data_IF_109487394294
#
_entry.id   IF_109487394294
#
_cell.length_a   1.000
_cell.length_b   1.000
_cell.length_c   1.000
_cell.angle_alpha   90.00
_cell.angle_beta   90.00
_cell.angle_gamma   90.00
#
_symmetry.space_group_name_H-M   'P 1'
#
loop_
_entity.id
_entity.type
_entity.pdbx_description
1 polymer ?
#
# COMPACT_ATOMS: atom_id res chain seq x y z
N UNK A 1 27.95 38.70 -8.10
CA UNK A 1 28.74 39.32 -6.33
C UNK A 1 29.20 38.35 -5.49
N UNK A 2 30.06 37.67 -5.91
CA UNK A 2 30.79 36.65 -4.85
C UNK A 2 32.56 36.90 -4.33
N UNK A 3 32.47 37.22 -3.25
CA UNK A 3 33.99 37.87 -3.00
C UNK A 3 34.83 36.84 -3.21
N UNK A 4 36.10 36.91 -3.28
CA UNK A 4 37.16 35.96 -2.62
C UNK A 4 37.98 36.65 -1.62
N UNK A 5 39.08 36.10 -0.62
CA UNK A 5 40.20 36.49 -0.18
C UNK A 5 40.50 35.69 1.05
N UNK A 6 41.28 34.93 1.49
CA UNK A 6 42.68 34.43 1.17
C UNK A 6 43.43 34.53 2.36
N UNK A 7 44.58 32.89 2.40
CA UNK A 7 45.79 32.82 3.33
C UNK A 7 45.51 33.04 4.99
N UNK A 8 45.91 32.16 6.00
CA UNK A 8 47.28 32.20 6.15
C UNK A 8 48.06 30.94 7.12
N UNK A 9 49.08 30.28 6.76
CA UNK A 9 49.85 29.26 8.13
C UNK A 9 50.60 30.38 8.42
N UNK A 10 51.09 29.14 9.55
CA UNK A 10 52.78 29.54 10.23
C UNK A 10 52.93 28.28 10.94
N UNK A 11 54.50 27.77 10.51
CA UNK A 11 55.37 26.69 11.19
C UNK A 11 55.95 27.34 12.25
N UNK A 12 56.49 26.35 12.86
CA UNK A 12 57.38 26.30 13.64
C UNK A 12 57.92 24.85 14.32
N UNK A 13 59.67 24.52 13.80
CA UNK A 13 60.39 23.52 14.37
C UNK A 13 61.43 24.04 15.39
N UNK A 14 61.69 23.36 15.93
CA UNK A 14 63.11 23.48 17.03
C UNK A 14 63.39 22.07 17.29
N UNK A 15 64.86 21.95 16.78
CA UNK A 15 65.59 20.80 16.84
C UNK A 15 66.79 20.77 18.21
N UNK A 16 67.23 19.59 18.80
CA UNK A 16 68.32 19.69 19.53
C UNK A 16 68.96 18.09 19.13
N UNK A 17 70.39 18.59 19.05
CA UNK A 17 71.61 17.48 18.92
C UNK A 17 71.53 17.19 20.45
N UNK A 18 72.62 15.88 20.45
CA UNK A 18 73.22 14.92 20.25
C UNK A 18 74.46 13.89 20.96
N UNK A 19 75.00 12.99 20.36
CA UNK A 19 75.94 11.82 20.58
C UNK A 19 76.14 11.30 22.11
N UNK A 20 76.49 9.66 21.90
CA UNK A 20 77.07 8.45 23.18
C UNK A 20 76.92 7.48 22.55
N UNK A 21 77.73 6.91 21.53
CA UNK A 21 78.47 5.77 21.15
C UNK A 21 78.24 4.14 22.07
N UNK A 22 77.42 3.01 21.71
CA UNK A 22 78.04 1.16 21.57
C UNK A 22 77.48 1.11 23.12
N UNK A 23 77.19 -0.54 23.21
CA UNK A 23 77.21 -1.95 22.87
C UNK A 23 75.69 -2.72 22.39
N UNK A 24 76.26 -3.69 22.19
CA UNK A 24 75.66 -5.09 21.72
C UNK A 24 75.75 -6.25 22.82
N UNK A 25 75.35 -7.32 23.05
CA UNK A 25 73.94 -8.18 21.93
C UNK A 25 73.39 -8.44 22.53
N UNK A 26 72.68 -9.81 22.45
CA UNK A 26 72.25 -10.55 21.01
C UNK A 26 69.84 -10.72 21.38
N UNK A 27 69.91 -10.79 19.84
CA UNK A 27 68.51 -11.79 20.02
C UNK A 27 67.76 -11.83 20.83
N UNK A 28 66.58 -11.59 20.94
CA UNK A 28 65.34 -12.50 21.71
C UNK A 28 64.33 -12.62 20.34
N UNK A 29 64.57 -13.53 19.98
CA UNK A 29 63.43 -14.20 19.56
C UNK A 29 61.62 -13.98 19.48
N UNK A 30 61.39 -12.92 19.27
CA UNK A 30 59.68 -12.23 19.19
C UNK A 30 58.86 -13.19 18.23
N UNK A 31 58.65 -14.27 18.73
CA UNK A 31 57.50 -15.16 17.71
C UNK A 31 56.91 -14.06 17.27
N UNK A 32 56.67 -14.24 16.03
CA UNK A 32 55.42 -13.04 15.26
C UNK A 32 54.38 -14.60 15.63
N UNK A 33 53.73 -14.47 16.82
CA UNK A 33 52.63 -15.35 16.83
C UNK A 33 51.61 -14.62 15.52
N UNK A 34 51.74 -15.05 14.55
CA UNK A 34 50.67 -15.16 13.56
C UNK A 34 48.79 -15.34 14.07
N UNK A 35 48.67 -14.09 14.71
CA UNK A 35 47.34 -14.40 15.81
C UNK A 35 46.35 -14.24 13.93
N UNK A 36 46.05 -15.68 13.64
CA UNK A 36 44.78 -16.06 13.22
C UNK A 36 44.09 -15.55 13.81
N UNK A 37 43.37 -14.29 13.58
CA UNK A 37 42.23 -13.36 13.81
C UNK A 37 41.16 -14.51 13.24
N UNK A 38 40.76 -15.95 14.14
CA UNK A 38 39.47 -16.42 13.80
C UNK A 38 38.10 -15.67 13.85
N UNK A 39 37.86 -15.63 12.60
CA UNK A 39 36.52 -15.08 12.59
C UNK A 39 35.53 -15.79 13.26
N UNK A 40 34.40 -14.73 14.46
CA UNK A 40 34.01 -15.51 15.05
C UNK A 40 32.81 -15.95 14.75
N UNK A 41 32.28 -17.55 15.38
CA UNK A 41 30.76 -18.15 14.73
C UNK A 41 30.15 -17.67 14.01
N UNK A 42 29.81 -16.48 14.58
CA UNK A 42 28.85 -15.31 14.18
C UNK A 42 29.26 -14.69 12.91
N UNK A 43 30.35 -13.89 12.64
CA UNK A 43 30.77 -13.61 11.47
C UNK A 43 30.58 -14.70 10.39
N UNK A 44 31.23 -15.75 10.42
CA UNK A 44 31.58 -16.81 9.83
C UNK A 44 29.60 -17.09 8.77
N UNK A 45 29.00 -16.94 10.18
CA UNK A 45 27.41 -17.32 9.67
C UNK A 45 26.45 -16.15 9.60
N UNK A 46 26.82 -15.17 9.38
CA UNK A 46 26.34 -13.71 9.04
C UNK A 46 27.13 -13.46 7.22
N UNK A 47 28.62 -13.95 7.37
CA UNK A 47 28.92 -13.90 5.68
C UNK A 47 27.92 -15.55 4.58
N UNK A 48 27.55 -16.62 5.32
CA UNK A 48 26.95 -17.43 5.04
C UNK A 48 25.73 -16.76 4.42
N UNK A 49 25.04 -16.21 5.67
CA UNK A 49 23.86 -15.71 5.14
C UNK A 49 23.81 -14.65 3.44
N UNK A 50 24.89 -13.47 4.09
CA UNK A 50 25.08 -12.53 2.97
C UNK A 50 25.41 -13.22 1.56
N UNK A 51 25.46 -14.59 1.72
CA UNK A 51 26.25 -15.03 0.07
C UNK A 51 25.22 -16.30 -0.57
N UNK A 52 24.27 -16.77 0.57
CA UNK A 52 23.72 -18.33 0.22
C UNK A 52 22.11 -17.70 0.79
N UNK A 53 21.68 -16.71 1.69
CA UNK A 53 20.53 -16.72 1.99
C UNK A 53 19.45 -16.60 0.59
N UNK A 54 18.54 -17.45 0.27
CA UNK A 54 17.47 -16.74 -1.06
C UNK A 54 17.05 -15.44 -1.01
N UNK A 55 16.62 -15.30 0.63
CA UNK A 55 15.70 -13.64 0.57
C UNK A 55 16.87 -12.47 0.13
N UNK A 56 16.78 -12.15 -0.71
CA UNK A 56 17.80 -10.63 -1.04
C UNK A 56 17.51 -9.88 -0.08
N UNK A 57 16.72 -9.50 1.13
CA UNK A 57 16.29 -8.67 2.04
C UNK A 57 17.60 -9.36 3.29
N UNK A 58 17.32 -9.99 3.13
CA UNK A 58 18.43 -11.13 4.67
C UNK A 58 19.52 -11.12 4.03
N UNK A 59 20.18 -10.95 2.48
CA UNK A 59 21.50 -11.27 2.15
C UNK A 59 22.22 -9.46 2.10
N UNK A 60 21.17 -8.14 2.01
CA UNK A 60 21.53 -7.18 1.92
C UNK A 60 21.87 -6.35 3.27
N UNK A 61 21.35 -7.14 4.47
CA UNK A 61 21.18 -7.30 5.92
C UNK A 61 22.25 -7.32 6.57
N UNK A 62 22.50 -8.60 6.01
CA UNK A 62 23.65 -9.39 6.19
C UNK A 62 25.15 -8.62 5.60
N UNK A 63 25.28 -8.07 4.21
CA UNK A 63 26.36 -7.06 3.84
C UNK A 63 26.42 -5.88 4.67
N UNK A 64 25.06 -5.47 4.85
CA UNK A 64 25.52 -4.14 5.61
C UNK A 64 25.64 -4.48 7.22
N UNK A 65 25.55 -5.45 7.94
CA UNK A 65 26.62 -5.96 8.90
C UNK A 65 27.62 -6.08 8.78
N UNK A 66 27.91 -6.51 7.75
CA UNK A 66 29.42 -7.15 7.25
C UNK A 66 30.68 -5.74 7.01
N UNK A 67 29.69 -4.89 6.28
CA UNK A 67 30.85 -3.48 5.10
C UNK A 67 30.51 -2.46 6.65
N UNK A 68 30.17 -2.63 7.82
CA UNK A 68 29.77 -1.80 8.89
C UNK A 68 30.77 -1.39 9.60
N UNK A 69 31.35 -0.07 9.79
CA UNK A 69 32.52 0.77 10.30
C UNK A 69 32.87 0.04 11.83
N UNK A 70 31.67 -0.28 12.25
CA UNK A 70 31.73 -1.46 13.45
C UNK A 70 31.29 -2.74 13.63
N UNK A 71 31.88 -3.53 12.44
CA UNK A 71 31.36 -5.24 11.96
C UNK A 71 30.98 -5.80 13.19
N UNK A 72 31.67 -5.90 14.56
CA UNK A 72 31.32 -6.74 15.53
C UNK A 72 29.96 -6.66 15.97
N UNK A 73 29.70 -5.13 16.50
CA UNK A 73 28.42 -4.11 16.76
C UNK A 73 26.95 -4.96 15.98
N UNK A 74 27.51 -4.39 14.63
CA UNK A 74 26.53 -5.08 13.68
C UNK A 74 26.40 -5.98 13.57
N UNK A 75 26.70 -6.78 13.41
CA UNK A 75 27.05 -8.45 13.40
C UNK A 75 25.98 -8.95 14.69
N UNK A 76 26.36 -8.50 15.71
CA UNK A 76 25.23 -8.47 17.21
C UNK A 76 24.21 -8.30 16.93
N UNK A 77 23.87 -6.84 16.76
CA UNK A 77 22.59 -6.35 16.32
C UNK A 77 21.97 -7.12 15.22
N UNK A 78 22.47 -7.58 14.30
CA UNK A 78 21.72 -8.03 13.48
C UNK A 78 21.64 -9.16 13.45
N UNK A 79 22.49 -10.17 14.04
CA UNK A 79 21.20 -11.47 14.76
C UNK A 79 20.79 -11.37 15.67
N UNK A 80 20.43 -10.45 16.95
CA UNK A 80 19.70 -9.96 17.92
C UNK A 80 18.26 -9.78 17.18
N UNK A 81 18.19 -8.92 16.54
CA UNK A 81 17.19 -8.18 15.89
C UNK A 81 16.88 -8.45 14.33
N UNK A 82 18.13 -8.03 13.89
CA UNK A 82 18.04 -7.55 12.03
C UNK A 82 17.46 -8.68 11.65
N UNK A 83 17.96 -9.75 11.80
CA UNK A 83 17.77 -11.27 10.86
C UNK A 83 16.35 -11.50 11.30
N UNK A 84 15.86 -11.68 12.09
CA UNK A 84 14.08 -11.36 12.19
C UNK A 84 12.97 -10.34 11.21
N UNK A 85 13.87 -9.32 11.50
CA UNK A 85 13.17 -8.17 10.65
C UNK A 85 13.28 -8.13 9.38
N UNK A 86 14.33 -8.33 8.59
CA UNK A 86 14.56 -8.65 7.22
C UNK A 86 13.65 -10.20 7.21
N UNK A 87 13.74 -11.07 7.72
CA UNK A 87 12.89 -12.70 7.07
C UNK A 87 11.73 -11.66 7.03
N UNK A 88 10.94 -10.94 7.97
CA UNK A 88 9.72 -10.76 8.00
C UNK A 88 9.52 -9.45 6.57
N UNK A 89 10.57 -8.31 6.34
CA UNK A 89 10.19 -7.62 5.56
C UNK A 89 10.33 -8.28 4.13
N UNK A 90 11.49 -9.29 4.12
CA UNK A 90 11.40 -10.54 2.95
C UNK A 90 9.61 -10.97 2.34
N UNK A 91 9.07 -11.46 3.57
CA UNK A 91 7.62 -12.23 3.24
C UNK A 91 6.86 -11.07 3.23
N UNK A 92 7.01 -9.98 3.51
CA UNK A 92 5.99 -8.92 3.27
C UNK A 92 6.28 -8.28 1.57
N UNK A 93 7.10 -8.70 1.53
CA UNK A 93 7.97 -8.02 -0.07
C UNK A 93 7.23 -8.96 -1.05
N UNK A 94 7.67 -10.28 -0.54
CA UNK A 94 7.21 -11.88 -1.46
C UNK A 94 5.45 -11.48 -1.69
N UNK A 95 4.64 -11.21 -0.39
CA UNK A 95 3.11 -11.54 -0.52
C UNK A 95 2.89 -9.68 -1.35
N UNK A 96 3.42 -8.42 -1.04
CA UNK A 96 2.98 -7.63 -1.83
C UNK A 96 3.52 -7.72 -3.35
N UNK A 97 4.62 -8.28 -3.94
CA UNK A 97 4.89 -8.58 -5.38
C UNK A 97 4.26 -9.47 -5.88
N UNK A 98 4.01 -10.41 -5.41
CA UNK A 98 2.58 -11.50 -5.83
C UNK A 98 1.50 -11.16 -6.29
N UNK A 99 0.76 -10.31 -4.94
CA UNK A 99 -0.60 -9.36 -5.11
C UNK A 99 -0.35 -8.13 -6.44
N UNK A 100 0.79 -7.82 -6.35
CA UNK A 100 0.85 -6.77 -7.80
C UNK A 100 1.02 -7.71 -8.80
N UNK A 101 1.52 -8.79 -9.17
CA UNK A 101 1.66 -9.57 -10.30
C UNK A 101 -0.03 -9.22 -10.26
N UNK A 102 -0.70 -10.15 -9.88
CA UNK A 102 -1.85 -10.78 -10.25
C UNK A 102 -2.87 -9.75 -10.00
N UNK A 103 -2.44 -8.48 -9.71
CA UNK A 103 -3.62 -7.05 -10.04
C UNK A 103 -3.09 -6.47 -11.18
N UNK A 104 -2.17 -6.78 -11.85
CA UNK A 104 -1.38 -6.47 -12.97
C UNK A 104 -2.02 -7.10 -14.10
N UNK A 105 -1.87 -8.82 -13.94
CA UNK A 105 -2.75 -9.71 -15.24
C UNK A 105 -4.14 -9.43 -15.00
N UNK A 106 -4.82 -9.07 -14.11
CA UNK A 106 -6.30 -8.68 -13.84
C UNK A 106 -7.00 -7.45 -14.23
N UNK A 107 -5.98 -7.00 -14.84
CA UNK A 107 -6.24 -5.34 -15.13
C UNK A 107 -5.84 -5.32 -16.87
N UNK A 108 -4.86 -5.72 -16.93
CA UNK A 108 -4.20 -5.75 -18.58
C UNK A 108 -4.50 -6.68 -19.08
N UNK A 109 -5.46 -6.41 -19.95
CA UNK A 109 -5.71 -7.62 -21.20
C UNK A 109 -4.74 -8.35 -21.81
N UNK A 110 -4.40 -9.45 -22.74
CA UNK A 110 -4.04 -9.65 -23.64
C UNK A 110 -4.10 -8.87 -25.01
N UNK A 111 -5.31 -8.13 -25.47
CA UNK A 111 -5.85 -7.60 -26.34
C UNK A 111 -5.34 -5.91 -26.06
N UNK A 112 -5.35 -5.09 -25.40
CA UNK A 112 -4.76 -4.27 -25.42
C UNK A 112 -3.80 -4.09 -24.75
N UNK A 113 -2.84 -4.47 -23.90
CA UNK A 113 -1.60 -4.23 -23.45
C UNK A 113 -0.87 -6.18 -23.57
N UNK A 114 -0.58 -6.78 -24.46
CA UNK A 114 -0.13 -8.29 -24.76
C UNK A 114 1.23 -7.94 -23.70
N UNK A 115 2.13 -6.99 -23.84
CA UNK A 115 3.63 -7.57 -23.05
C UNK A 115 3.25 -7.48 -21.89
N UNK A 116 2.81 -6.42 -21.27
CA UNK A 116 2.16 -6.55 -19.23
C UNK A 116 1.41 -7.96 -19.45
N UNK A 117 0.09 -7.88 -20.19
CA UNK A 117 -0.34 -9.40 -19.74
C UNK A 117 1.01 -10.63 -19.73
N UNK A 118 1.06 -10.92 -20.56
CA UNK A 118 2.15 -11.87 -20.78
C UNK A 118 3.50 -11.25 -19.78
N UNK A 119 3.84 -10.45 -19.16
CA UNK A 119 5.03 -10.31 -17.92
C UNK A 119 4.36 -10.88 -17.36
N UNK A 120 3.33 -10.09 -16.52
CA UNK A 120 2.46 -10.56 -15.34
C UNK A 120 2.22 -11.98 -15.29
N UNK A 121 1.54 -12.57 -16.28
CA UNK A 121 1.17 -14.36 -16.26
C UNK A 121 2.15 -15.11 -15.95
N UNK A 122 3.52 -14.31 -16.45
CA UNK A 122 4.93 -15.28 -16.23
C UNK A 122 5.15 -14.79 -15.04
N UNK A 123 4.47 -13.70 -14.29
CA UNK A 123 5.40 -13.29 -12.70
C UNK A 123 3.88 -14.16 -12.06
N UNK A 124 2.65 -14.18 -12.24
CA UNK A 124 1.86 -15.51 -11.57
C UNK A 124 2.28 -16.53 -11.07
N UNK A 125 2.80 -17.07 -12.44
CA UNK A 125 2.66 -18.57 -12.10
C UNK A 125 4.11 -19.25 -12.64
N UNK A 126 4.85 -18.45 -12.20
CA UNK A 126 6.48 -18.67 -11.78
C UNK A 126 6.48 -19.41 -10.27
N UNK A 127 7.43 -20.00 -10.53
CA UNK A 127 7.67 -20.79 -9.02
C UNK A 127 8.88 -20.21 -8.03
N UNK A 128 9.04 -19.01 -8.70
CA UNK A 128 10.57 -18.25 -8.10
C UNK A 128 10.03 -17.11 -7.87
N UNK A 129 9.93 -16.54 -6.32
CA UNK A 129 10.08 -15.23 -6.31
C UNK A 129 10.96 -14.17 -6.59
N UNK A 130 11.89 -14.39 -7.21
CA UNK A 130 13.23 -13.43 -8.22
C UNK A 130 12.47 -13.00 -9.42
N UNK A 131 11.76 -13.67 -9.98
CA UNK A 131 10.30 -13.29 -10.78
C UNK A 131 9.72 -12.85 -10.89
N UNK A 132 8.90 -12.07 -9.75
CA UNK A 132 7.84 -11.40 -8.79
C UNK A 132 8.69 -10.07 -8.43
N UNK A 133 9.73 -10.48 -7.73
CA UNK A 133 10.61 -9.04 -7.48
C UNK A 133 11.01 -8.42 -8.65
N UNK A 134 11.69 -8.99 -10.05
CA UNK A 134 12.14 -8.51 -11.30
C UNK A 134 11.34 -8.08 -12.03
N UNK A 135 9.61 -9.09 -12.13
CA UNK A 135 8.67 -7.83 -13.10
C UNK A 135 8.18 -6.62 -11.57
N UNK A 136 7.66 -6.84 -10.68
CA UNK A 136 7.97 -5.51 -9.78
C UNK A 136 9.17 -4.01 -10.02
N UNK A 137 9.92 -4.60 -10.01
CA UNK A 137 11.22 -3.93 -10.19
C UNK A 137 11.57 -3.43 -11.83
N UNK A 138 10.75 -2.68 -11.92
CA UNK A 138 11.25 -2.35 -13.58
C UNK A 138 10.95 -3.32 -14.34
N UNK A 139 10.09 -4.46 -14.50
CA UNK A 139 9.64 -5.45 -15.58
C UNK A 139 8.21 -5.43 -15.76
N UNK A 140 7.47 -4.54 -15.13
CA UNK A 140 6.34 -4.38 -15.79
C UNK A 140 5.90 -2.84 -16.53
N UNK A 141 7.05 -1.99 -16.07
CA UNK A 141 7.47 -0.51 -16.81
C UNK A 141 7.65 -0.69 -18.22
N UNK A 142 9.17 -1.72 -18.25
CA UNK A 142 9.54 -2.33 -19.29
C UNK A 142 8.60 -3.28 -20.44
N UNK A 143 7.49 -4.11 -19.99
CA UNK A 143 6.45 -4.64 -20.36
C UNK A 143 4.95 -3.09 -20.90
N UNK A 144 4.89 -2.00 -20.29
CA UNK A 144 4.49 -1.03 -20.18
C UNK A 144 4.62 -0.61 -21.19
N UNK A 145 6.48 -0.34 -21.71
CA UNK A 145 7.07 0.95 -22.66
C UNK A 145 6.71 0.23 -24.26
N UNK A 146 6.98 -1.54 -24.22
CA UNK A 146 7.18 -2.07 -25.45
C UNK A 146 5.47 -2.05 -26.19
N UNK A 147 4.68 -2.20 -25.30
CA UNK A 147 2.96 -1.97 -25.50
C UNK A 147 2.89 -0.55 -26.39
N UNK A 148 3.48 0.52 -25.50
CA UNK A 148 3.34 1.86 -26.24
C UNK A 148 3.51 1.98 -26.95
N UNK A 149 5.24 1.12 -27.34
CA UNK A 149 5.80 1.36 -28.80
C UNK A 149 5.42 0.90 -29.54
N UNK A 150 4.77 -0.32 -29.08
CA UNK A 150 3.86 -0.91 -30.51
C UNK A 150 2.99 -0.13 -31.17
N UNK A 151 2.29 0.29 -30.17
CA UNK A 151 0.93 0.96 -30.37
C UNK A 151 1.22 2.68 -31.52
N UNK A 152 2.26 3.60 -30.91
CA UNK A 152 2.78 4.69 -31.36
C UNK A 152 3.09 3.75 -33.21
N UNK A 153 4.16 2.90 -33.10
CA UNK A 153 4.10 2.32 -34.28
C UNK A 153 3.23 2.11 -35.59
N UNK A 154 1.98 1.46 -34.55
CA UNK A 154 0.64 1.51 -35.75
C UNK A 154 0.14 2.62 -36.05
N UNK A 155 0.03 3.70 -34.87
CA UNK A 155 -0.65 5.10 -35.56
C UNK A 155 -2.12 5.11 -35.70
N UNK A 156 -2.50 4.25 -35.61
CA UNK A 156 -4.24 4.14 -35.99
C UNK A 156 -4.76 4.65 -35.01
N UNK A 157 -4.41 4.25 -33.72
CA UNK A 157 -4.95 4.62 -32.70
C UNK A 157 -4.74 6.51 -32.01
N UNK A 158 -3.74 6.98 -32.45
CA UNK A 158 -3.36 7.97 -32.28
C UNK A 158 -3.88 9.32 -33.41
N UNK A 159 -3.95 8.60 -34.62
CA UNK A 159 -4.67 9.27 -35.94
C UNK A 159 -6.65 9.79 -35.68
N UNK A 160 -6.90 8.63 -34.69
CA UNK A 160 -8.24 8.55 -34.46
C UNK A 160 -9.14 9.13 -32.99
N UNK A 161 -7.14 9.84 -32.49
CA UNK A 161 -8.12 10.65 -31.24
C UNK A 161 -8.84 12.09 -31.96
N UNK A 162 -9.78 12.13 -31.73
CA UNK A 162 -10.80 13.15 -31.60
C UNK A 162 -10.48 14.56 -30.61
N UNK A 163 -10.79 15.41 -30.69
CA UNK A 163 -10.48 16.46 -29.51
C UNK A 163 -11.43 16.35 -28.54
N UNK A 164 -12.75 15.72 -28.85
CA UNK A 164 -14.03 15.06 -27.84
C UNK A 164 -12.87 14.20 -27.17
N UNK A 165 -12.12 13.18 -27.16
CA UNK A 165 -11.38 12.34 -26.28
C UNK A 165 -10.58 12.80 -25.77
N UNK A 166 -9.56 14.41 -26.28
CA UNK A 166 -8.95 15.10 -25.52
C UNK A 166 -9.68 15.87 -24.14
N UNK A 167 -10.79 16.30 -24.88
CA UNK A 167 -12.03 16.98 -23.45
C UNK A 167 -12.21 16.27 -22.70
N UNK A 168 -12.73 14.71 -23.17
CA UNK A 168 -13.04 13.58 -22.26
C UNK A 168 -12.34 13.61 -21.18
N UNK A 169 -10.90 13.35 -21.28
CA UNK A 169 -10.13 12.30 -20.32
C UNK A 169 -9.56 14.17 -19.38
N UNK A 170 -9.53 15.17 -19.97
CA UNK A 170 -9.33 16.60 -19.08
C UNK A 170 -10.49 16.32 -18.23
N UNK A 171 -11.89 16.37 -18.73
CA UNK A 171 -12.70 16.11 -18.29
C UNK A 171 -12.85 15.33 -16.41
N UNK A 172 -12.11 14.42 -17.21
CA UNK A 172 -12.26 13.15 -16.01
C UNK A 172 -10.80 13.52 -14.80
N UNK A 173 -10.05 14.19 -15.36
CA UNK A 173 -8.75 14.64 -14.70
C UNK A 173 -9.37 15.58 -13.25
N UNK A 174 -10.43 16.27 -13.72
CA UNK A 174 -10.95 17.57 -12.77
C UNK A 174 -12.23 17.24 -12.34
N UNK A 175 -13.24 16.40 -12.79
CA UNK A 175 -14.75 15.88 -12.14
C UNK A 175 -14.77 14.26 -12.05
N UNK A 176 -13.79 13.66 -12.28
CA UNK A 176 -14.79 11.93 -11.72
C UNK A 176 -14.58 11.84 -10.31
N UNK A 177 -15.50 11.05 -10.23
CA UNK A 177 -15.56 10.67 -8.46
C UNK A 177 -14.32 9.90 -8.11
N UNK A 178 -13.74 8.60 -8.87
CA UNK A 178 -12.75 8.07 -8.60
C UNK A 178 -11.34 9.07 -8.44
N UNK A 179 -10.71 9.03 -6.80
CA UNK A 179 -10.15 9.80 -6.94
C UNK A 179 -7.91 9.26 -7.27
N UNK A 180 -8.47 7.68 -8.00
CA UNK A 180 -7.60 7.62 -8.44
C UNK A 180 -7.51 7.37 -10.32
N UNK A 181 -8.63 7.13 -10.52
CA UNK A 181 -9.14 7.75 -12.06
C UNK A 181 -8.74 8.71 -12.15
N UNK A 182 -9.20 10.37 -11.52
CA UNK A 182 -8.56 11.20 -11.67
C UNK A 182 -7.07 11.65 -11.54
N UNK A 183 -6.14 10.42 -10.99
CA UNK A 183 -5.09 10.87 -10.92
C UNK A 183 -4.24 10.47 -12.63
N UNK A 184 -4.86 9.37 -12.37
CA UNK A 184 -4.37 8.75 -14.05
C UNK A 184 -4.85 9.63 -15.55
N UNK A 185 -6.04 10.03 -15.09
CA UNK A 185 -6.37 11.30 -16.09
C UNK A 185 -5.16 12.52 -16.05
N UNK A 186 -5.29 13.18 -15.04
CA UNK A 186 -4.48 14.16 -14.64
C UNK A 186 -3.08 13.58 -15.68
N UNK A 187 -2.14 12.31 -15.02
CA UNK A 187 -1.45 12.25 -15.82
C UNK A 187 -1.25 12.47 -17.17
N UNK A 188 -2.53 11.48 -17.76
CA UNK A 188 -2.78 11.84 -19.26
C UNK A 188 -2.42 12.98 -20.19
N UNK A 189 -2.79 14.08 -18.92
CA UNK A 189 -3.31 15.54 -19.75
C UNK A 189 -2.53 16.00 -19.14
N UNK A 190 -0.99 15.85 -18.37
CA UNK A 190 0.35 16.59 -17.83
C UNK A 190 0.70 17.68 -18.68
N UNK A 191 1.20 18.86 -18.33
CA UNK A 191 2.07 19.53 -18.86
C UNK A 191 3.42 18.52 -19.68
N UNK A 192 3.38 18.73 -21.10
CA UNK A 192 4.51 18.10 -21.82
C UNK A 192 3.53 16.81 -22.43
N UNK A 193 2.66 16.12 -21.54
CA UNK A 193 2.04 14.99 -22.64
C UNK A 193 1.69 14.93 -23.55
N UNK A 194 1.55 13.70 -24.30
CA UNK A 194 1.36 13.61 -26.20
C UNK A 194 0.38 12.92 -26.18
N UNK A 195 -0.08 12.43 -27.57
CA UNK A 195 -1.42 11.73 -28.02
C UNK A 195 -1.22 10.49 -27.45
N UNK A 196 0.20 10.35 -27.43
CA UNK A 196 0.52 8.39 -26.71
C UNK A 196 0.00 8.30 -25.14
N UNK A 197 0.09 9.32 -24.32
CA UNK A 197 -0.27 9.12 -23.40
C UNK A 197 -1.96 9.10 -23.11
N UNK A 198 -2.80 9.78 -23.83
CA UNK A 198 -3.94 9.65 -23.97
C UNK A 198 -4.41 8.59 -24.40
N UNK A 199 -3.71 7.63 -25.54
CA UNK A 199 -3.71 6.26 -26.29
C UNK A 199 -3.86 5.61 -24.75
N UNK A 200 -2.34 5.84 -24.44
CA UNK A 200 -2.33 4.53 -22.95
C UNK A 200 -3.05 4.89 -21.65
N UNK A 201 -4.07 6.15 -21.17
CA UNK A 201 -4.59 6.15 -20.87
C UNK A 201 -6.38 5.74 -20.73
N UNK A 202 -6.40 5.29 -22.23
CA UNK A 202 -7.52 4.71 -23.05
C UNK A 202 -7.02 3.32 -22.60
N UNK A 203 -6.25 2.60 -23.45
CA UNK A 203 -6.09 1.44 -23.31
C UNK A 203 -5.77 0.28 -21.87
N UNK A 204 -5.37 0.96 -20.64
CA UNK A 204 -5.43 0.79 -19.56
C UNK A 204 -5.01 1.62 -18.16
N UNK A 205 -4.50 2.84 -18.67
CA UNK A 205 -4.58 3.91 -16.98
C UNK A 205 -5.90 4.63 -16.41
N UNK A 206 -6.69 4.22 -17.18
CA UNK A 206 -8.49 4.51 -16.75
C UNK A 206 -8.84 3.06 -15.89
N UNK A 207 -8.54 1.92 -16.22
CA UNK A 207 -8.91 0.82 -15.95
C UNK A 207 -7.96 0.52 -14.55
N UNK A 208 -6.75 0.77 -14.75
CA UNK A 208 -5.96 0.66 -13.34
C UNK A 208 -6.67 1.42 -12.31
N UNK A 209 -7.26 3.02 -12.71
CA UNK A 209 -7.24 3.90 -11.74
C UNK A 209 -9.10 3.35 -11.02
N UNK A 210 -9.66 3.37 -12.03
CA UNK A 210 -10.57 2.64 -11.45
C UNK A 210 -10.66 1.40 -10.55
N UNK A 211 -10.22 0.62 -11.07
CA UNK A 211 -9.88 -0.67 -9.64
C UNK A 211 -9.27 -0.26 -8.59
N UNK A 212 -8.48 0.80 -8.72
CA UNK A 212 -8.03 1.06 -7.27
C UNK A 212 -8.75 2.02 -6.42
N UNK A 213 -9.48 2.63 -6.98
CA UNK A 213 -10.56 3.52 -6.43
C UNK A 213 -11.89 2.38 -5.58
N UNK A 214 -12.03 1.13 -6.56
CA UNK A 214 -12.78 0.17 -5.70
C UNK A 214 -11.97 -0.57 -4.60
N UNK A 215 -11.04 -1.19 -4.89
CA UNK A 215 -10.59 -2.20 -3.82
C UNK A 215 -10.14 -0.94 -2.42
N UNK A 216 -9.56 0.79 -2.81
CA UNK A 216 -9.04 1.37 -1.95
C UNK A 216 -10.99 2.26 -1.06
N UNK A 217 -12.17 1.53 -1.34
CA UNK A 217 -13.29 1.79 -0.84
C UNK A 217 -13.64 1.18 0.34
N UNK A 218 -13.60 -0.42 -0.97
CA UNK A 218 -13.86 -1.66 -0.13
C UNK A 218 -12.77 -2.16 1.14
N UNK A 219 -11.49 -1.81 1.44
CA UNK A 219 -10.52 -1.22 2.19
C UNK A 219 -11.23 -0.68 3.59
N UNK A 220 -10.98 0.77 2.98
CA UNK A 220 -11.63 1.29 4.21
C UNK A 220 -12.74 1.53 4.57
N UNK A 221 -13.76 0.95 4.31
CA UNK A 221 -15.09 0.88 4.61
C UNK A 221 -15.20 -0.81 5.30
N UNK A 222 -14.70 -1.56 5.37
CA UNK A 222 -14.47 -2.99 5.81
C UNK A 222 -13.92 -2.58 7.33
N UNK A 223 -12.51 -1.86 7.27
CA UNK A 223 -11.98 -1.33 8.52
C UNK A 223 -12.54 -0.67 9.25
N UNK A 224 -13.04 0.52 8.76
CA UNK A 224 -13.94 1.42 9.73
C UNK A 224 -15.18 0.75 10.54
N UNK A 225 -15.61 -0.15 9.31
CA UNK A 225 -16.94 -1.32 10.05
C UNK A 225 -16.36 -1.82 11.04
N UNK A 226 -15.25 -2.18 10.61
CA UNK A 226 -14.98 -3.66 11.87
C UNK A 226 -14.60 -2.93 13.02
N UNK A 227 -13.69 -1.68 12.93
CA UNK A 227 -13.45 -0.79 14.38
C UNK A 227 -14.61 -0.52 14.80
N UNK A 228 -15.59 0.32 14.49
CA UNK A 228 -17.11 0.56 14.74
C UNK A 228 -18.15 -1.06 15.69
N UNK A 229 -17.80 -2.30 14.77
CA UNK A 229 -17.93 -3.40 15.29
C UNK A 229 -17.49 -3.80 16.93
N UNK A 230 -16.48 -3.85 16.49
CA UNK A 230 -15.73 -4.46 17.79
C UNK A 230 -15.96 -3.39 19.29
N UNK A 231 -16.34 -1.84 18.91
CA UNK A 231 -16.56 -1.56 20.22
C UNK A 231 -17.84 -1.29 20.49
N UNK A 232 -18.97 -1.62 19.77
CA UNK A 232 -20.39 -1.79 19.95
C UNK A 232 -20.44 -3.51 20.46
N UNK A 233 -20.15 -4.08 19.97
CA UNK A 233 -20.53 -5.39 20.91
C UNK A 233 -19.51 -5.37 22.30
N UNK A 234 -18.46 -4.76 22.53
CA UNK A 234 -18.24 -4.95 23.81
C UNK A 234 -19.14 -3.90 24.82
N UNK A 235 -19.53 -2.73 24.37
CA UNK A 235 -20.69 -1.56 24.62
C UNK A 235 -22.07 -2.54 24.88
N UNK A 236 -22.25 -3.30 23.79
CA UNK A 236 -23.85 -4.29 24.11
C UNK A 236 -23.32 -5.30 25.43
N UNK A 237 -22.93 -5.70 25.55
CA UNK A 237 -22.25 -6.87 26.64
C UNK A 237 -22.46 -5.97 28.07
N UNK A 238 -21.74 -5.06 27.79
CA UNK A 238 -21.73 -3.44 29.05
C UNK A 238 -22.87 -3.75 29.49
N UNK A 239 -23.77 -3.19 28.55
CA UNK A 239 -25.23 -2.71 28.81
C UNK A 239 -26.27 -3.86 29.39
N UNK A 240 -26.10 -5.20 28.54
CA UNK A 240 -26.85 -6.27 29.32
C UNK A 240 -26.47 -6.76 30.65
N UNK A 241 -25.50 -6.14 30.86
CA UNK A 241 -24.85 -6.69 31.81
C UNK A 241 -25.31 -5.85 33.30
N UNK A 242 -25.63 -4.59 32.61
CA UNK A 242 -26.23 -3.33 33.92
C UNK A 242 -27.73 -3.67 33.81
N UNK A 243 -28.25 -3.60 32.54
CA UNK A 243 -29.50 -4.20 32.46
C UNK A 243 -29.66 -5.15 33.55
N UNK A 244 -28.92 -6.54 33.82
CA UNK A 244 -29.35 -7.84 34.33
C UNK A 244 -28.72 -7.12 35.71
N UNK A 245 -27.93 -6.80 36.46
CA UNK A 245 -27.62 -5.74 37.59
C UNK A 245 -28.62 -5.17 38.23
N UNK A 246 -29.25 -3.95 37.16
CA UNK A 246 -30.78 -3.42 37.93
C UNK A 246 -32.01 -4.23 38.16
N UNK A 247 -31.89 -5.38 37.29
CA UNK A 247 -32.87 -6.35 37.69
C UNK A 247 -33.14 -7.35 38.94
N UNK A 248 -31.39 -7.33 39.27
CA UNK A 248 -30.82 -8.26 40.54
C UNK A 248 -31.00 -6.91 41.71
N UNK A 249 -31.03 -5.58 41.68
CA UNK A 249 -30.52 -4.35 42.57
C UNK A 249 -31.66 -4.95 43.97
N UNK A 250 -30.74 -4.52 44.94
CA UNK A 250 -32.04 -4.40 45.49
C UNK A 250 -33.07 -2.76 45.68
N UNK A 251 -34.02 -2.65 45.78
CA UNK A 251 -35.27 -1.61 46.18
C UNK A 251 -34.27 -0.37 46.53
N UNK A 252 -33.48 -0.23 47.55
CA UNK A 252 -32.70 1.23 48.15
C UNK A 252 -31.48 1.62 46.28
N UNK A 253 -31.42 0.55 46.23
CA UNK A 253 -30.45 0.49 44.99
C UNK A 253 -30.71 0.82 43.75
N UNK A 254 -32.22 0.44 43.27
CA UNK A 254 -32.44 -0.16 42.20
C UNK A 254 -32.47 1.15 41.45
N UNK A 255 -32.96 2.26 41.56
CA UNK A 255 -33.05 3.39 40.89
C UNK A 255 -31.73 3.64 40.06
N UNK A 256 -30.57 3.63 41.03
CA UNK A 256 -28.99 3.85 40.49
C UNK A 256 -28.83 2.94 39.27
N UNK A 257 -29.47 1.74 39.53
CA UNK A 257 -29.20 0.44 38.76
C UNK A 257 -29.78 0.45 37.52
N UNK A 258 -31.03 1.30 37.39
CA UNK A 258 -32.00 1.82 36.25
C UNK A 258 -31.26 2.52 35.33
N UNK A 259 -30.85 3.71 36.10
CA UNK A 259 -30.19 4.88 35.58
C UNK A 259 -28.81 4.69 34.88
N UNK A 260 -28.03 3.79 35.58
CA UNK A 260 -26.68 3.14 34.94
C UNK A 260 -26.86 2.12 34.02
N UNK A 261 -27.47 1.52 34.07
CA UNK A 261 -28.30 0.80 32.47
C UNK A 261 -29.09 1.08 31.42
N UNK A 262 -29.50 2.38 31.57
CA UNK A 262 -30.11 3.53 30.54
C UNK A 262 -28.68 4.25 30.32
N UNK A 263 -28.04 4.61 30.72
CA UNK A 263 -26.62 5.15 30.35
C UNK A 263 -25.98 3.88 29.32
N UNK A 264 -25.88 3.00 29.57
CA UNK A 264 -25.61 1.86 28.86
C UNK A 264 -25.54 1.73 27.64
N UNK A 265 -27.10 1.61 27.74
CA UNK A 265 -27.82 1.58 26.26
C UNK A 265 -27.74 3.02 25.60
N UNK A 266 -27.70 4.06 26.35
CA UNK A 266 -27.48 5.27 25.44
C UNK A 266 -26.08 5.34 24.72
N UNK A 267 -24.98 4.83 25.48
CA UNK A 267 -23.72 4.34 24.76
C UNK A 267 -23.83 3.52 23.92
N UNK A 268 -24.36 2.88 24.11
CA UNK A 268 -24.66 1.76 22.53
C UNK A 268 -25.46 2.53 21.04
N UNK A 269 -26.44 2.90 21.85
CA UNK A 269 -27.21 3.82 20.76
C UNK A 269 -26.39 4.91 19.87
N UNK A 270 -25.51 5.81 20.77
CA UNK A 270 -24.55 7.18 20.38
C UNK A 270 -23.63 6.04 19.57
N UNK A 271 -23.46 4.64 19.92
CA UNK A 271 -21.81 4.61 19.52
C UNK A 271 -22.43 3.35 18.08
N UNK A 272 -24.01 3.91 17.48
CA UNK A 272 -23.83 3.39 16.23
C UNK A 272 -24.08 4.29 14.79
N UNK A 273 -23.47 5.77 15.39
CA UNK A 273 -23.90 6.80 14.91
C UNK A 273 -22.82 6.67 13.56
N UNK A 274 -21.37 6.51 14.10
CA UNK A 274 -20.54 6.50 13.14
C UNK A 274 -20.86 5.70 11.71
N UNK A 275 -20.96 4.22 11.84
CA UNK A 275 -21.86 3.61 11.35
C UNK A 275 -22.75 3.64 10.12
N UNK A 276 -23.67 4.38 10.94
CA UNK A 276 -25.16 4.86 10.08
C UNK A 276 -24.62 5.81 9.18
N UNK A 277 -24.07 6.98 10.16
CA UNK A 277 -23.48 8.14 8.61
C UNK A 277 -22.49 7.33 7.35
N UNK A 278 -21.76 7.12 7.88
CA UNK A 278 -20.96 6.50 6.81
C UNK A 278 -21.31 5.71 5.78
N UNK A 279 -21.86 4.38 6.09
CA UNK A 279 -22.87 3.61 5.47
C UNK A 279 -24.14 4.17 4.35
N UNK A 280 -24.83 5.51 5.06
CA UNK A 280 -25.72 6.19 4.40
C UNK A 280 -24.67 6.97 3.12
N UNK A 281 -23.70 7.61 3.67
CA UNK A 281 -22.91 8.19 2.63
C UNK A 281 -21.68 7.30 1.72
N UNK A 282 -21.74 6.16 2.16
CA UNK A 282 -21.19 5.21 1.03
C UNK A 282 -21.92 4.59 0.34
N UNK A 283 -23.41 4.52 0.42
CA UNK A 283 -24.42 4.89 -0.76
C UNK A 283 -25.16 5.26 -1.71
N UNK A 284 -24.49 6.93 -1.37
CA UNK A 284 -24.30 7.60 -2.46
C UNK A 284 -23.62 8.14 -2.72
N UNK A 285 -22.18 7.71 -2.16
CA UNK A 285 -21.12 7.24 -3.13
C UNK A 285 -20.98 6.15 -4.16
N UNK A 286 -21.15 5.25 -4.00
CA UNK A 286 -21.06 4.02 -4.87
C UNK A 286 -22.86 4.02 -5.98
N UNK A 287 -23.40 4.52 -5.33
CA UNK A 287 -24.50 4.91 -6.65
C UNK A 287 -23.81 5.99 -7.45
N UNK A 288 -23.16 7.35 -7.18
CA UNK A 288 -22.52 8.31 -7.92
C UNK A 288 -21.45 7.08 -9.02
N UNK A 289 -20.59 6.12 -8.48
CA UNK A 289 -19.71 5.63 -8.96
C UNK A 289 -20.57 4.72 -10.06
N UNK A 290 -21.77 4.51 -9.58
CA UNK A 290 -21.92 3.06 -11.20
C UNK A 290 -23.24 3.95 -12.05
N UNK A 291 -23.59 5.12 -11.37
CA UNK A 291 -23.91 5.76 -12.51
C UNK A 291 -23.02 6.49 -13.70
N UNK A 292 -21.72 6.80 -12.82
CA UNK A 292 -20.69 7.98 -13.80
C UNK A 292 -19.90 6.57 -14.86
N UNK A 293 -19.98 5.45 -14.39
CA UNK A 293 -19.50 4.14 -14.87
C UNK A 293 -20.15 3.55 -16.18
N UNK A 294 -21.74 3.73 -15.67
CA UNK A 294 -22.84 3.66 -16.45
C UNK A 294 -22.66 4.58 -18.10
N UNK A 295 -22.77 6.31 -17.60
CA UNK A 295 -22.75 6.96 -18.68
C UNK A 295 -21.49 6.57 -19.26
N UNK A 296 -20.21 6.58 -18.90
CA UNK A 296 -19.15 6.20 -19.95
C UNK A 296 -19.06 4.49 -20.71
N UNK A 297 -19.99 3.56 -20.36
CA UNK A 297 -20.00 2.17 -21.26
C UNK A 297 -20.93 3.05 -22.27
N UNK A 298 -22.22 3.99 -21.98
CA UNK A 298 -22.90 4.36 -23.10
C UNK A 298 -22.20 5.44 -23.82
N UNK A 299 -21.09 6.32 -23.75
CA UNK A 299 -20.79 7.15 -24.39
C UNK A 299 -19.42 6.33 -25.14
N UNK A 300 -19.28 4.91 -24.37
CA UNK A 300 -17.97 4.20 -25.53
C UNK A 300 -18.32 3.29 -26.28
N UNK A 301 -19.80 3.26 -26.35
CA UNK A 301 -20.70 2.14 -27.23
C UNK A 301 -21.54 3.31 -28.52
N UNK A 302 -21.49 4.61 -27.95
CA UNK A 302 -21.96 5.48 -28.93
C UNK A 302 -20.73 6.03 -29.75
N UNK A 303 -19.34 5.96 -29.76
CA UNK A 303 -18.46 6.41 -29.78
C UNK A 303 -18.02 5.48 -31.35
N UNK A 304 -17.29 6.18 -31.96
CA UNK A 304 -16.58 5.22 -33.30
C UNK A 304 -14.82 5.51 -32.79
N UNK A 305 -14.48 4.12 -32.95
CA UNK A 305 -12.58 4.38 -32.41
C UNK A 305 -12.51 3.47 -32.15
N UNK A 306 -11.11 3.14 -31.96
CA UNK A 306 -10.54 1.63 -31.43
C UNK A 306 -10.25 2.02 -29.86
N UNK A 307 -10.16 3.55 -29.56
CA UNK A 307 -10.08 3.91 -28.52
C UNK A 307 -11.04 4.11 -27.62
N UNK A 308 -12.13 3.22 -27.78
CA UNK A 308 -13.46 3.35 -26.76
C UNK A 308 -14.05 2.45 -26.97
N UNK A 309 -13.45 1.41 -28.11
CA UNK A 309 -13.74 0.01 -27.99
C UNK A 309 -13.23 -0.60 -26.66
N UNK A 310 -11.81 -0.38 -26.24
CA UNK A 310 -11.08 -0.79 -25.06
C UNK A 310 -11.99 -0.05 -23.84
N UNK A 311 -13.14 0.69 -23.86
CA UNK A 311 -13.80 1.09 -22.87
C UNK A 311 -15.13 0.18 -22.65
N UNK A 312 -15.25 0.11 -23.28
CA UNK A 312 -16.89 -0.95 -23.56
C UNK A 312 -17.36 -1.78 -21.78
N UNK A 313 -16.10 -2.88 -21.80
CA UNK A 313 -16.85 -4.18 -21.08
C UNK A 313 -15.80 -3.85 -19.95
N UNK A 314 -14.72 -2.92 -19.66
CA UNK A 314 -14.09 -2.79 -18.12
C UNK A 314 -15.46 -1.80 -17.73
N UNK A 315 -15.72 -0.52 -18.07
CA UNK A 315 -16.67 0.13 -17.88
C UNK A 315 -18.26 -0.97 -17.27
N UNK A 316 -18.68 -1.29 -17.65
CA UNK A 316 -19.77 -2.35 -18.18
C UNK A 316 -19.21 -2.91 -16.78
N UNK A 317 -18.47 -3.96 -16.36
CA UNK A 317 -17.48 -4.63 -15.23
C UNK A 317 -17.68 -3.41 -14.41
N UNK A 318 -17.05 -2.16 -14.41
CA UNK A 318 -16.87 -1.39 -13.03
C UNK A 318 -17.99 -1.24 -12.75
N UNK A 319 -19.40 -0.65 -13.29
CA UNK A 319 -20.78 -0.51 -13.01
C UNK A 319 -20.99 -1.52 -11.60
N UNK A 320 -21.14 -2.84 -12.60
CA UNK A 320 -21.70 -4.16 -12.17
C UNK A 320 -20.82 -4.02 -10.66
N UNK A 321 -19.96 -3.87 -10.57
CA UNK A 321 -19.08 -4.19 -9.39
C UNK A 321 -19.35 -2.99 -8.10
N UNK A 322 -19.69 -1.72 -8.58
CA UNK A 322 -20.42 -0.76 -8.04
C UNK A 322 -21.49 -0.86 -7.45
N UNK A 323 -22.16 -1.29 -8.27
CA UNK A 323 -23.64 -1.43 -7.80
C UNK A 323 -24.20 -2.51 -6.75
N UNK A 324 -23.35 -3.78 -7.42
CA UNK A 324 -22.89 -4.91 -5.72
C UNK A 324 -22.06 -4.29 -4.62
N UNK A 325 -21.29 -3.28 -5.06
CA UNK A 325 -21.11 -2.26 -3.49
C UNK A 325 -22.16 -1.51 -2.85
N UNK A 326 -23.05 -0.95 -3.79
CA UNK A 326 -24.15 0.24 -3.22
C UNK A 326 -24.81 -0.93 -2.78
N UNK A 327 -25.42 -1.99 -3.10
CA UNK A 327 -26.25 -3.03 -2.55
C UNK A 327 -25.67 -3.60 -1.07
N UNK A 328 -24.63 -4.00 -0.92
CA UNK A 328 -23.49 -4.18 0.16
C UNK A 328 -23.65 -2.80 1.27
N UNK A 329 -23.68 -1.56 0.76
CA UNK A 329 -23.68 -0.50 1.57
C UNK A 329 -24.87 -0.36 2.35
N UNK A 330 -26.63 -0.52 1.57
CA UNK A 330 -27.54 -0.37 2.12
C UNK A 330 -27.73 -1.97 2.88
N UNK A 331 -27.72 -2.93 2.74
CA UNK A 331 -27.27 -4.15 3.70
C UNK A 331 -26.91 -3.67 5.11
N UNK A 332 -25.56 -2.68 5.06
CA UNK A 332 -24.65 -2.27 6.60
C UNK A 332 -25.67 -1.25 6.76
N UNK A 333 -25.94 -0.19 6.02
CA UNK A 333 -26.77 0.55 6.77
C UNK A 333 -28.13 0.03 7.76
N UNK A 334 -28.78 -1.07 6.92
CA UNK A 334 -29.84 -1.32 7.67
C UNK A 334 -29.33 -2.18 9.03
N UNK A 335 -28.14 -2.64 9.09
CA UNK A 335 -27.47 -3.01 10.10
C UNK A 335 -27.18 -2.25 10.85
N UNK A 336 -26.59 -1.19 11.15
CA UNK A 336 -26.48 -0.32 12.00
C UNK A 336 -28.01 0.57 12.63
N UNK A 337 -28.76 0.67 11.67
CA UNK A 337 -30.34 1.46 11.97
C UNK A 337 -30.69 0.35 13.30
N UNK A 338 -30.98 -1.19 12.87
CA UNK A 338 -31.58 -2.32 13.75
C UNK A 338 -30.34 -2.15 15.12
N UNK A 339 -29.20 -1.23 15.33
CA UNK A 339 -28.19 -1.85 15.93
C UNK A 339 -29.11 -0.46 17.15
N UNK A 340 -29.29 0.68 16.35
CA UNK A 340 -29.55 1.90 17.18
C UNK A 340 -31.15 1.28 17.64
N UNK A 341 -32.07 0.41 16.99
CA UNK A 341 -33.27 0.42 17.44
C UNK A 341 -33.09 -0.78 18.53
N UNK A 342 -32.37 -1.69 18.74
CA UNK A 342 -32.39 -2.82 19.88
C UNK A 342 -31.56 -1.60 20.64
N UNK A 343 -30.36 -0.45 20.75
CA UNK A 343 -30.63 0.23 21.56
C UNK A 343 -31.28 1.40 22.60
N UNK A 344 -32.17 1.36 21.47
CA UNK A 344 -33.52 2.15 22.47
C UNK A 344 -34.56 1.48 22.47
N UNK A 345 -34.87 0.39 22.55
CA UNK A 345 -35.72 -1.06 23.14
C UNK A 345 -35.12 -1.02 24.58
N UNK A 346 -34.01 -1.23 24.27
CA UNK A 346 -33.22 -1.75 26.02
C UNK A 346 -33.43 -0.28 26.51
N UNK A 347 -33.15 1.03 26.44
CA UNK A 347 -33.34 1.87 27.10
C UNK A 347 -34.82 1.70 27.78
N UNK A 348 -35.57 1.42 26.68
CA UNK A 348 -37.03 1.53 27.27
C UNK A 348 -37.82 0.15 28.29
N UNK A 349 -37.19 -1.02 28.28
CA UNK A 349 -36.93 -2.17 28.65
C UNK A 349 -36.34 -2.20 30.61
N UNK A 350 -35.30 -1.12 30.41
CA UNK A 350 -35.31 -0.59 31.50
C UNK A 350 -35.71 0.37 32.25
N UNK A 351 -36.27 1.25 31.68
CA UNK A 351 -36.64 2.62 32.51
C UNK A 351 -37.86 2.16 32.51
N UNK A 352 -39.01 1.13 32.16
CA UNK A 352 -40.11 0.59 33.17
C UNK A 352 -39.67 -0.26 34.24
#
# INVERSE_FOLDING_TARGET
MRTRIVLSAVCLSLVCTGIGVVAAPPSVLAATGVSVQEDSSDKIFVQYLARRDPRSTVRIGAWQALLSSAPDAAIAQFLDTGYDYAVNLAAQRKARNADFAKRVLATFTAEFSPEVHAAAQYAVNSRDDADRERFANGGFAAAKQRDSAFRVAQGQQAQALAEADRAFVRQLAVNDPGAQVRVSASYAVRAGATDADIVDFYASGWAFGARLDLETFRQTAADNDMRWRATLTRLIVEAQAAEKAAQDASEEAKEQAKAAAVRAWQAVGKQTEPGRTSWSDAQDFTARQASTWAAIAEAARAATGPNWAAMVDPATANQSEWDGERAFAADQARYWNAMLQQALEGEQRVAR
#
